data_IF_731095595372
#
_entry.id   IF_731095595372
#
_cell.length_a   1.000
_cell.length_b   1.000
_cell.length_c   1.000
_cell.angle_alpha   90.00
_cell.angle_beta   90.00
_cell.angle_gamma   90.00
#
_symmetry.space_group_name_H-M   'P 1'
#
loop_
_entity.id
_entity.type
_entity.pdbx_description
1 polymer ?
#
# COMPACT_ATOMS: atom_id res chain seq x y z
N UNK A 1 -2.16 -9.53 -8.83
CA UNK A 1 -2.19 -8.79 -7.74
C UNK A 1 -1.13 -9.34 -6.99
N UNK A 2 0.04 -9.73 -7.48
CA UNK A 2 1.58 -10.06 -7.25
C UNK A 2 2.19 -9.08 -6.31
N UNK A 3 2.86 -7.68 -6.55
CA UNK A 3 3.33 -7.06 -5.65
C UNK A 3 2.36 -6.38 -5.06
N UNK A 4 1.31 -5.93 -4.85
CA UNK A 4 0.56 -5.78 -3.37
C UNK A 4 0.30 -7.35 -2.63
N UNK A 5 0.78 -8.06 -2.65
CA UNK A 5 0.84 -9.47 -2.48
C UNK A 5 2.45 -9.14 -1.64
N UNK A 6 3.22 -8.54 -1.96
CA UNK A 6 4.56 -8.97 -1.28
C UNK A 6 4.78 -7.30 -0.39
N UNK A 7 3.56 -6.41 -0.29
CA UNK A 7 3.64 -5.24 0.91
C UNK A 7 3.97 -6.04 2.31
N UNK A 8 4.66 -4.95 3.15
CA UNK A 8 4.59 -5.79 4.60
C UNK A 8 2.85 -5.78 5.15
N UNK A 9 2.23 -6.38 5.93
CA UNK A 9 1.37 -6.58 5.96
C UNK A 9 0.11 -5.12 6.74
N UNK A 10 0.75 -4.69 7.33
CA UNK A 10 0.12 -3.39 7.70
C UNK A 10 -0.02 -2.80 6.60
N UNK A 11 1.14 -2.42 5.69
CA UNK A 11 1.22 -1.38 4.53
C UNK A 11 -0.22 -2.13 3.20
N UNK A 12 0.05 -3.60 3.00
CA UNK A 12 -0.88 -3.80 2.21
C UNK A 12 -2.47 -4.11 2.61
N UNK A 13 -2.92 -4.16 4.48
CA UNK A 13 -4.43 -4.10 4.50
C UNK A 13 -4.58 -2.64 4.18
N UNK A 14 -3.59 -1.71 4.90
CA UNK A 14 -4.03 -0.16 4.80
C UNK A 14 -4.53 0.61 3.24
N UNK A 15 -3.92 -0.33 2.35
CA UNK A 15 -3.80 0.12 0.79
C UNK A 15 -4.90 -0.27 0.73
N UNK A 16 -5.05 -1.90 0.48
CA UNK A 16 -6.21 -2.11 0.11
C UNK A 16 -7.84 -1.25 0.83
N UNK A 17 -7.84 -1.40 2.30
CA UNK A 17 -9.13 -0.59 2.96
C UNK A 17 -9.14 0.76 1.89
N UNK A 18 -8.25 1.40 1.91
CA UNK A 18 -7.61 3.05 1.08
C UNK A 18 -8.18 3.03 0.19
N UNK A 19 -7.86 1.50 -0.93
CA UNK A 19 -7.61 2.15 -2.42
C UNK A 19 -8.91 1.66 -2.95
N UNK A 20 -8.84 -0.09 -2.39
CA UNK A 20 -10.18 -0.89 -3.26
C UNK A 20 -11.49 -0.34 -2.56
N UNK A 21 -11.18 -0.22 -0.72
CA UNK A 21 -12.75 -0.41 -0.22
C UNK A 21 -13.02 1.29 0.05
N UNK A 22 -12.55 2.17 -0.35
CA UNK A 22 -12.54 3.86 -0.13
C UNK A 22 -12.76 4.18 1.02
N UNK A 23 -12.53 3.81 1.95
CA UNK A 23 -12.39 3.63 3.38
C UNK A 23 -11.03 5.03 3.58
N UNK A 24 -11.68 6.04 4.42
CA UNK A 24 -11.08 6.93 5.37
C UNK A 24 -9.91 6.46 6.20
N UNK A 25 -8.78 7.43 6.23
CA UNK A 25 -7.68 6.83 7.66
C UNK A 25 -8.20 6.82 8.81
N UNK A 26 -9.24 7.75 9.07
CA UNK A 26 -10.29 7.97 10.33
C UNK A 26 -10.98 6.38 10.11
N UNK A 27 -11.56 5.92 9.83
CA UNK A 27 -12.54 4.65 9.80
C UNK A 27 -11.18 3.41 9.83
N UNK A 28 -10.06 3.73 8.95
CA UNK A 28 -9.05 2.15 8.76
C UNK A 28 -8.55 2.17 10.14
N UNK A 29 -8.35 3.61 10.99
CA UNK A 29 -7.67 3.37 12.27
C UNK A 29 -8.45 2.92 13.37
N UNK A 30 -9.54 3.32 13.00
CA UNK A 30 -10.74 2.45 14.31
C UNK A 30 -10.84 1.07 13.94
N UNK A 31 -11.24 0.89 12.75
CA UNK A 31 -11.09 -0.59 11.99
C UNK A 31 -10.12 -1.39 12.94
N UNK A 32 -8.80 -1.47 12.16
CA UNK A 32 -7.43 -1.33 12.83
C UNK A 32 -6.83 -1.77 14.13
N UNK A 33 -7.25 -0.81 15.36
CA UNK A 33 -7.27 -0.39 16.56
C UNK A 33 -5.40 0.48 16.50
N UNK A 34 -5.49 1.20 15.56
CA UNK A 34 -4.20 1.82 15.15
C UNK A 34 -4.58 3.33 14.79
N UNK A 35 -3.26 4.24 15.08
CA UNK A 35 -3.37 5.92 15.37
C UNK A 35 -3.94 6.08 13.96
N UNK A 36 -4.41 7.12 13.31
CA UNK A 36 -5.04 7.63 12.19
C UNK A 36 -3.22 7.49 11.43
N UNK A 37 -2.47 8.60 12.31
CA UNK A 37 -1.42 8.66 11.26
C UNK A 37 -0.29 7.49 11.31
N UNK A 38 -0.38 6.49 11.98
CA UNK A 38 -0.56 4.93 11.14
C UNK A 38 -1.10 4.98 10.03
N UNK A 39 -1.71 4.60 9.73
CA UNK A 39 -2.89 4.21 8.30
C UNK A 39 -2.03 5.47 7.23
N UNK A 40 -1.58 6.67 7.11
CA UNK A 40 -1.36 7.48 6.71
C UNK A 40 0.07 7.22 6.36
N UNK A 41 1.08 7.00 7.10
CA UNK A 41 2.32 6.59 7.36
C UNK A 41 2.17 4.81 6.80
N UNK A 42 1.50 3.92 6.11
CA UNK A 42 1.55 2.58 5.96
C UNK A 42 1.00 3.16 4.45
N UNK A 43 0.15 3.63 4.09
CA UNK A 43 -0.38 3.77 2.91
C UNK A 43 1.08 4.88 2.25
N UNK A 44 1.44 5.75 2.64
CA UNK A 44 2.34 5.99 1.80
C UNK A 44 4.09 5.10 1.80
N UNK A 45 4.04 4.58 2.57
CA UNK A 45 5.09 3.18 2.79
C UNK A 45 4.76 2.39 1.30
N UNK A 46 3.60 2.29 1.22
CA UNK A 46 2.61 0.71 0.42
C UNK A 46 3.10 1.55 -0.99
N UNK A 47 2.61 2.77 -1.06
CA UNK A 47 2.69 3.28 -2.56
C UNK A 47 4.09 3.45 -2.92
N UNK A 48 5.05 3.92 -2.03
CA UNK A 48 6.66 4.33 -2.68
C UNK A 48 7.09 2.27 -2.93
N UNK A 49 6.92 1.32 -2.08
CA UNK A 49 7.37 0.14 -2.43
C UNK A 49 7.10 -0.23 -3.74
N UNK A 50 5.29 -0.01 -3.64
CA UNK A 50 4.80 -0.63 -5.20
C UNK A 50 5.31 0.30 -6.50
N UNK A 51 5.47 2.15 -6.09
CA UNK A 51 6.09 2.77 -7.51
C UNK A 51 7.79 2.07 -7.72
N UNK A 52 8.57 2.12 -6.66
CA UNK A 52 9.88 1.08 -6.65
C UNK A 52 9.74 -0.14 -7.71
N UNK A 53 8.90 -1.16 -7.53
CA UNK A 53 8.49 -2.16 -7.75
C UNK A 53 7.97 -2.39 -9.28
N UNK A 54 7.44 -1.10 -9.76
CA UNK A 54 6.85 -0.99 -11.07
C UNK A 54 7.63 -0.34 -12.10
N UNK A 55 8.60 0.51 -11.39
CA UNK A 55 10.08 0.66 -12.05
C UNK A 55 11.02 -0.14 -12.23
N UNK A 56 11.31 -0.91 -11.21
CA UNK A 56 12.20 -1.65 -11.67
C UNK A 56 11.74 -2.73 -12.80
N UNK A 57 10.52 -3.66 -12.76
CA UNK A 57 9.39 -4.09 -13.72
C UNK A 57 9.72 -3.25 -14.87
N UNK A 58 9.21 -2.18 -15.09
CA UNK A 58 9.26 -1.67 -16.30
C UNK A 58 10.50 -1.32 -16.94
N UNK A 59 11.77 -1.19 -15.81
CA UNK A 59 12.95 -1.16 -16.86
C UNK A 59 13.80 -2.82 -17.21
N UNK A 60 12.88 -3.60 -16.49
CA UNK A 60 13.44 -4.95 -16.86
C UNK A 60 12.62 -5.43 -18.09
N UNK A 61 11.32 -4.87 -18.85
CA UNK A 61 10.86 -5.14 -19.62
C UNK A 61 11.19 -4.54 -20.98
N UNK A 62 11.59 -3.34 -20.95
CA UNK A 62 12.44 -2.64 -21.67
C UNK A 62 13.70 -3.04 -22.26
N UNK A 63 14.31 -3.82 -21.20
CA UNK A 63 15.55 -4.81 -22.03
C UNK A 63 15.55 -6.13 -22.40
N UNK A 64 14.19 -6.20 -22.37
CA UNK A 64 14.04 -8.11 -23.15
C UNK A 64 13.78 -7.42 -24.67
#
# INVERSE_FOLDING_TARGET
MAFIAELPDGCRTVFNLYVFEERSHKEIAAMLRIKEHSSTSQLHRAKCLLAKRIKEYTKHEERK
#
